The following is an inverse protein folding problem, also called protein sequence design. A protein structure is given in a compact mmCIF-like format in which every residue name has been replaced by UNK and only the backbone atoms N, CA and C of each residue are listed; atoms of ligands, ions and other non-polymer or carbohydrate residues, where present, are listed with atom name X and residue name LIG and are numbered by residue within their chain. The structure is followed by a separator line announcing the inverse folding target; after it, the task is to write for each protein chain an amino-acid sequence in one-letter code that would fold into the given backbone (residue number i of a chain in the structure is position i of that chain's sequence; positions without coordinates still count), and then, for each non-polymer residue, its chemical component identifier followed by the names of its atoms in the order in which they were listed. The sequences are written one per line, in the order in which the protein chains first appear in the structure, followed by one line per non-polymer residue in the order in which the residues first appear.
data_IF_324969653472
#
_entry.id   IF_324969653472
#
_cell.length_a   1.000
_cell.length_b   1.000
_cell.length_c   1.000
_cell.angle_alpha   90.00
_cell.angle_beta   90.00
_cell.angle_gamma   90.00
#
_symmetry.space_group_name_H-M   'P 1'
#
loop_
_entity.id
_entity.type
_entity.pdbx_description
1 polymer ?
#
# COMPACT_ATOMS: atom_id res chain seq x y z
N UNK A 1 5.41 -32.99 66.85
CA UNK A 1 5.36 -33.75 65.69
C UNK A 1 4.16 -33.30 64.82
N UNK A 2 2.93 -33.07 65.92
CA UNK A 2 1.68 -32.08 65.08
C UNK A 2 1.74 -30.70 64.85
N UNK A 3 2.51 -29.85 65.25
CA UNK A 3 2.72 -28.94 64.70
C UNK A 3 3.62 -28.78 63.56
N UNK A 4 4.78 -29.18 63.35
CA UNK A 4 5.85 -29.24 62.33
C UNK A 4 4.83 -29.22 61.02
N UNK A 5 3.75 -30.95 61.38
CA UNK A 5 2.87 -31.29 60.23
C UNK A 5 1.95 -30.22 59.46
N UNK A 6 1.54 -29.72 60.54
CA UNK A 6 0.20 -28.76 60.54
C UNK A 6 1.35 -27.32 59.70
N UNK A 7 2.49 -26.86 59.89
CA UNK A 7 3.16 -25.88 59.09
C UNK A 7 3.40 -26.42 57.75
N UNK A 8 3.67 -27.85 57.78
CA UNK A 8 4.01 -27.70 56.34
C UNK A 8 3.19 -27.97 55.40
N UNK A 9 1.69 -28.88 56.13
CA UNK A 9 0.16 -28.29 55.10
C UNK A 9 0.13 -27.34 54.89
N UNK A 10 0.15 -26.15 55.97
CA UNK A 10 -0.61 -24.31 55.24
C UNK A 10 0.91 -24.12 54.27
N UNK A 11 1.78 -24.46 54.28
CA UNK A 11 2.70 -23.66 53.18
C UNK A 11 2.53 -24.76 51.75
N UNK A 12 2.33 -26.06 51.82
CA UNK A 12 1.47 -26.49 50.66
C UNK A 12 0.65 -26.07 49.83
N UNK A 13 -0.42 -25.93 50.83
CA UNK A 13 -1.37 -25.40 50.61
C UNK A 13 -1.08 -23.54 49.78
N UNK A 14 -0.55 -22.60 50.56
CA UNK A 14 -0.22 -21.89 49.82
C UNK A 14 0.73 -21.65 48.60
N UNK A 15 1.27 -22.75 48.32
CA UNK A 15 2.35 -23.12 47.01
C UNK A 15 1.18 -23.40 45.74
N UNK A 16 0.21 -24.34 46.21
CA UNK A 16 -0.29 -24.74 45.39
C UNK A 16 -1.19 -23.57 45.09
N UNK A 17 -1.95 -23.18 45.70
CA UNK A 17 -2.62 -21.31 45.72
C UNK A 17 -1.60 -20.52 44.48
N UNK A 18 -0.21 -20.50 44.85
CA UNK A 18 0.53 -19.41 44.20
C UNK A 18 0.39 -20.31 42.35
N UNK A 19 0.79 -21.32 42.63
CA UNK A 19 0.97 -21.90 41.48
C UNK A 19 -0.38 -22.16 40.92
N UNK A 20 -1.40 -21.82 41.39
CA UNK A 20 -2.78 -21.66 40.14
C UNK A 20 -2.53 -20.18 40.00
N UNK A 21 -2.74 -19.46 40.93
CA UNK A 21 -2.82 -18.31 40.35
C UNK A 21 -1.81 -17.62 39.65
N UNK A 22 -0.87 -18.32 39.56
CA UNK A 22 0.56 -17.56 38.43
C UNK A 22 0.17 -18.44 37.15
N UNK A 23 -0.40 -19.91 37.13
CA UNK A 23 -0.61 -20.14 35.98
C UNK A 23 -1.98 -19.67 35.25
N UNK A 24 -2.97 -19.33 36.01
CA UNK A 24 -3.86 -18.43 35.72
C UNK A 24 -3.59 -16.77 35.46
N UNK A 25 -2.80 -16.36 35.66
CA UNK A 25 -2.16 -15.40 34.84
C UNK A 25 -1.35 -15.71 33.94
N UNK A 26 -0.48 -16.55 33.42
CA UNK A 26 -0.20 -16.89 32.42
C UNK A 26 -1.02 -17.22 31.50
N UNK A 27 -2.18 -17.76 31.50
CA UNK A 27 -3.04 -18.28 30.60
C UNK A 27 -4.05 -16.81 30.10
N UNK A 28 -4.44 -16.18 30.87
CA UNK A 28 -4.86 -14.61 30.93
C UNK A 28 -4.10 -14.02 29.65
N UNK A 29 -2.52 -13.46 29.76
CA UNK A 29 -1.44 -13.12 29.33
C UNK A 29 -1.27 -14.11 27.82
N UNK A 30 -1.39 -15.05 27.80
CA UNK A 30 -1.52 -15.77 26.50
C UNK A 30 -2.80 -15.62 25.77
N UNK A 31 -3.87 -15.02 26.47
CA UNK A 31 -5.61 -14.92 25.58
C UNK A 31 -5.60 -13.12 25.31
N UNK A 32 -4.17 -12.65 25.56
CA UNK A 32 -4.07 -11.39 25.76
C UNK A 32 -2.72 -11.19 24.51
N UNK A 33 -2.55 -11.94 24.02
CA UNK A 33 -1.60 -11.69 23.09
C UNK A 33 -2.32 -10.80 21.82
N UNK A 34 -2.15 -9.67 21.47
CA UNK A 34 -2.74 -9.23 20.67
C UNK A 34 -2.25 -9.78 19.03
N UNK A 35 -1.46 -10.44 19.14
CA UNK A 35 -1.15 -10.78 17.90
C UNK A 35 -1.53 -12.18 17.23
N UNK A 36 -1.71 -13.08 18.41
CA UNK A 36 -2.64 -14.09 18.11
C UNK A 36 -4.27 -13.54 17.74
N UNK A 37 -4.73 -12.58 17.85
CA UNK A 37 -5.81 -11.98 18.03
C UNK A 37 -5.91 -11.45 16.61
N UNK A 38 -4.97 -10.91 16.00
CA UNK A 38 -4.81 -10.84 14.86
C UNK A 38 -4.80 -11.52 13.82
N UNK A 39 -4.08 -12.44 13.98
CA UNK A 39 -3.62 -13.96 12.72
C UNK A 39 -5.09 -14.40 12.91
N UNK A 40 -5.76 -14.83 14.36
CA UNK A 40 -7.00 -15.57 13.84
C UNK A 40 -8.18 -14.79 13.10
N UNK A 41 -7.36 -13.81 12.96
CA UNK A 41 -8.68 -12.39 11.94
C UNK A 41 -8.11 -12.09 10.85
N UNK A 42 -7.20 -12.94 10.48
CA UNK A 42 -6.68 -12.44 9.06
C UNK A 42 -7.37 -13.41 7.70
N UNK A 43 -7.58 -12.94 6.59
CA UNK A 43 -8.18 -13.40 5.57
C UNK A 43 -7.47 -13.41 4.42
N UNK A 44 -7.45 -14.51 3.90
CA UNK A 44 -6.53 -14.10 2.28
C UNK A 44 -7.17 -14.39 1.44
N UNK A 45 -7.18 -13.91 0.43
CA UNK A 45 -7.93 -13.50 -0.65
C UNK A 45 -7.60 -12.72 -2.58
N UNK A 46 -7.27 -13.91 -3.36
CA UNK A 46 -6.19 -13.08 -4.37
C UNK A 46 -5.31 -12.79 -3.85
N UNK A 47 -4.75 -11.64 -4.26
CA UNK A 47 -3.35 -11.47 -4.11
C UNK A 47 -2.80 -10.92 -2.33
N UNK A 48 -3.99 -11.33 -1.81
CA UNK A 48 -3.24 -10.34 -0.32
C UNK A 48 -3.96 -11.15 1.01
N UNK A 49 -3.32 -10.96 1.83
CA UNK A 49 -3.91 -11.37 3.75
C UNK A 49 -4.24 -9.64 3.96
N UNK A 50 -5.40 -9.84 4.43
CA UNK A 50 -6.16 -8.77 4.58
C UNK A 50 -6.76 -9.16 6.48
N UNK A 51 -6.99 -7.96 7.02
CA UNK A 51 -7.41 -8.00 8.48
C UNK A 51 -8.85 -7.31 8.36
N UNK A 52 -10.07 -7.53 8.73
CA UNK A 52 -11.14 -6.87 8.77
C UNK A 52 -11.35 -6.00 10.05
N UNK A 53 -12.01 -5.12 9.80
CA UNK A 53 -12.32 -3.81 10.70
C UNK A 53 -13.64 -3.24 10.09
N UNK A 54 -14.78 -4.03 10.55
CA UNK A 54 -15.90 -3.69 10.22
C UNK A 54 -16.06 -3.45 8.58
N UNK A 55 -16.50 -2.60 7.90
CA UNK A 55 -16.87 -2.64 6.76
C UNK A 55 -15.98 -2.26 5.84
N UNK A 56 -14.31 -2.17 6.77
CA UNK A 56 -13.23 -1.89 5.93
C UNK A 56 -11.97 -2.80 6.27
N UNK A 57 -11.32 -2.93 5.04
CA UNK A 57 -10.00 -3.88 5.18
C UNK A 57 -8.54 -3.35 5.59
N UNK A 58 -7.73 -3.85 6.17
CA UNK A 58 -6.30 -3.56 6.30
C UNK A 58 -5.61 -4.58 5.90
N UNK A 59 -4.76 -4.45 4.50
CA UNK A 59 -3.56 -5.14 3.89
C UNK A 59 -2.77 -5.55 5.13
N UNK A 60 -2.76 -7.44 5.67
CA UNK A 60 -1.52 -7.22 6.12
C UNK A 60 -0.24 -8.33 5.38
N UNK A 61 -0.69 -8.49 4.29
CA UNK A 61 0.55 -9.56 3.84
C UNK A 61 0.29 -9.78 2.07
N UNK A 62 1.00 -10.10 1.54
CA UNK A 62 0.54 -10.59 0.19
C UNK A 62 0.82 -12.39 0.48
N UNK A 63 -0.40 -12.31 -0.28
CA UNK A 63 -0.45 -14.06 -0.35
C UNK A 63 -0.02 -14.56 -1.34
N UNK A 64 0.62 -15.99 -1.08
CA UNK A 64 1.21 -17.32 -1.70
C UNK A 64 0.61 -16.88 -3.45
N UNK A 65 -0.31 -16.54 -3.70
CA UNK A 65 -0.73 -16.30 -5.11
C UNK A 65 -0.21 -15.09 -5.70
N UNK A 66 -0.49 -14.11 -4.59
CA UNK A 66 0.29 -12.85 -4.56
C UNK A 66 1.69 -12.87 -5.11
N UNK A 67 2.22 -13.60 -4.83
CA UNK A 67 3.40 -13.38 -4.91
C UNK A 67 4.27 -14.12 -5.98
N UNK A 68 3.59 -15.31 -6.48
CA UNK A 68 3.40 -15.64 -7.76
C UNK A 68 3.71 -14.67 -9.52
N UNK A 69 2.95 -13.66 -8.87
CA UNK A 69 2.36 -12.65 -10.13
C UNK A 69 3.52 -12.02 -10.99
N UNK A 70 3.97 -11.62 -11.88
CA UNK A 70 4.92 -11.04 -12.94
C UNK A 70 4.61 -9.25 -12.25
N UNK A 71 3.15 -8.96 -11.99
CA UNK A 71 2.59 -7.70 -11.27
C UNK A 71 1.73 -7.87 -10.58
N UNK A 72 2.18 -6.88 -9.41
CA UNK A 72 1.39 -6.85 -8.00
C UNK A 72 0.56 -5.34 -8.20
N UNK A 73 -0.52 -5.41 -8.29
CA UNK A 73 -1.53 -4.45 -8.27
C UNK A 73 -2.40 -4.30 -6.87
N UNK A 74 -2.36 -3.07 -6.17
CA UNK A 74 -2.51 -2.77 -4.62
C UNK A 74 -3.97 -2.37 -4.97
N UNK A 75 -5.37 -3.26 -3.93
CA UNK A 75 -6.75 -2.70 -4.14
C UNK A 75 -6.95 -1.89 -3.53
N UNK A 76 -8.02 -1.66 -3.91
CA UNK A 76 -9.35 -0.63 -3.31
C UNK A 76 -10.05 -1.40 -2.51
N UNK A 77 -9.96 -2.28 -2.59
CA UNK A 77 -11.41 -3.27 -2.71
C UNK A 77 -10.97 -4.95 -2.24
N UNK A 78 -11.53 -5.50 -1.43
CA UNK A 78 -10.59 -7.00 -0.88
C UNK A 78 -12.64 -7.79 -0.66
N UNK A 79 -13.34 -8.16 -1.49
CA UNK A 79 -14.36 -8.96 -1.36
C UNK A 79 -15.21 -7.64 -1.36
N UNK A 80 -15.98 -7.64 -0.45
CA UNK A 80 -17.17 -6.79 -0.14
C UNK A 80 -16.12 -5.31 0.87
N UNK A 81 -15.29 -5.58 1.51
CA UNK A 81 -14.41 -4.25 2.18
C UNK A 81 -13.74 -3.85 1.62
N UNK A 82 -13.77 -2.17 1.73
CA UNK A 82 -12.71 -0.83 1.24
C UNK A 82 -11.67 -1.31 1.94
N UNK A 83 -10.66 -1.30 1.05
CA UNK A 83 -9.81 -1.32 1.76
C UNK A 83 -8.73 -0.01 2.07
N UNK A 84 -8.88 0.60 3.51
CA UNK A 84 -8.27 2.03 4.11
C UNK A 84 -7.04 1.95 4.78
N UNK A 85 -6.48 1.22 4.59
CA UNK A 85 -4.60 0.67 5.69
C UNK A 85 -4.24 -0.29 5.29
N UNK A 86 -2.71 -0.09 5.12
CA UNK A 86 -2.04 -1.27 4.92
C UNK A 86 -1.37 -1.46 6.75
N UNK A 87 -0.86 -2.39 7.26
CA UNK A 87 -0.36 -2.62 8.48
C UNK A 87 -1.92 -2.30 9.75
N UNK A 88 -1.82 -2.70 10.76
CA UNK A 88 -2.54 -2.15 11.61
C UNK A 88 -2.09 -1.49 12.71
N UNK A 89 -3.07 -0.92 13.43
CA UNK A 89 -2.90 -0.26 15.04
C UNK A 89 -3.77 -0.84 16.20
N UNK A 90 -3.16 -1.31 17.10
CA UNK A 90 -4.34 -1.82 18.16
C UNK A 90 -4.04 -1.03 19.51
N UNK A 91 -4.42 -0.40 20.08
CA UNK A 91 -4.58 -0.24 21.93
C UNK A 91 -3.18 0.82 21.88
N UNK A 92 -2.46 1.52 21.21
CA UNK A 92 -1.45 2.49 21.19
C UNK A 92 -0.25 1.50 20.89
N UNK A 93 -0.19 0.46 20.34
CA UNK A 93 0.89 -0.47 19.92
C UNK A 93 0.72 -0.25 18.29
N UNK A 94 1.38 0.06 17.91
CA UNK A 94 1.28 0.02 15.79
C UNK A 94 2.28 -1.44 16.03
N UNK A 95 1.21 -2.30 14.91
CA UNK A 95 1.92 -3.77 14.62
C UNK A 95 2.71 -3.79 13.31
N UNK A 96 3.80 -3.52 13.44
CA UNK A 96 5.11 -3.82 12.29
C UNK A 96 4.93 -4.99 11.76
N UNK A 97 4.46 -5.51 10.57
CA UNK A 97 4.39 -6.31 9.78
C UNK A 97 5.48 -5.92 8.82
N UNK A 98 6.49 -6.87 7.93
CA UNK A 98 7.16 -6.24 6.81
C UNK A 98 6.35 -6.90 5.55
N UNK A 99 6.00 -5.97 4.94
CA UNK A 99 5.59 -6.92 3.85
C UNK A 99 6.48 -6.79 2.99
N UNK A 100 6.34 -7.81 2.35
CA UNK A 100 7.99 -9.02 1.72
C UNK A 100 6.98 -8.72 0.05
N UNK A 101 7.77 -7.85 -1.14
CA UNK A 101 7.24 -7.81 -2.01
C UNK A 101 8.46 -7.89 -2.92
N UNK A 102 7.55 -9.36 -3.60
CA UNK A 102 8.94 -9.97 -4.61
C UNK A 102 8.44 -9.45 -5.93
N UNK A 103 7.64 -9.47 -6.20
CA UNK A 103 6.51 -8.79 -7.70
C UNK A 103 7.74 -8.05 -8.36
N UNK A 104 8.42 -8.48 -10.00
CA UNK A 104 8.76 -8.11 -11.13
C UNK A 104 8.18 -6.51 -10.67
N UNK A 105 6.85 -6.45 -10.84
CA UNK A 105 6.50 -4.91 -10.84
C UNK A 105 5.40 -5.14 -10.01
N UNK A 106 5.58 -3.19 -8.86
CA UNK A 106 4.59 -3.27 -7.99
C UNK A 106 3.69 -2.25 -8.19
N UNK A 107 2.34 -2.12 -8.13
CA UNK A 107 1.69 -0.78 -8.13
C UNK A 107 0.65 -0.03 -7.01
N UNK A 108 1.38 1.15 -6.52
CA UNK A 108 0.34 1.49 -5.30
C UNK A 108 -0.61 2.37 -6.22
N UNK A 109 -1.72 2.20 -4.57
CA UNK A 109 -3.06 3.45 -5.39
C UNK A 109 -2.98 4.59 -3.89
N UNK A 110 -3.32 5.89 -4.24
CA UNK A 110 -3.76 6.38 -3.21
C UNK A 110 -4.65 6.28 -2.52
N UNK A 111 -4.93 5.46 -1.62
CA UNK A 111 -6.05 4.65 -0.99
C UNK A 111 -6.08 4.56 0.42
N UNK A 112 -4.58 4.62 1.10
CA UNK A 112 -4.17 3.64 1.69
C UNK A 112 -3.67 5.10 3.51
N UNK A 113 -4.21 4.39 4.82
CA UNK A 113 -3.72 5.27 5.38
C UNK A 113 -1.97 4.18 5.69
N UNK A 114 -1.24 4.44 6.12
CA UNK A 114 0.02 3.59 6.62
C UNK A 114 0.19 3.16 8.27
N UNK A 115 0.48 2.27 8.60
CA UNK A 115 0.47 2.27 10.26
C UNK A 115 1.87 1.31 10.59
N UNK A 116 2.96 1.91 10.04
CA UNK A 116 4.87 1.49 10.35
C UNK A 116 4.79 -0.19 9.64
N UNK A 117 4.20 0.05 8.44
CA UNK A 117 4.78 -1.10 7.33
C UNK A 117 5.84 -0.62 7.08
N UNK A 118 6.90 -1.80 6.58
CA UNK A 118 8.35 -1.94 6.48
C UNK A 118 7.98 -2.50 5.03
N UNK A 119 8.68 -2.30 4.10
CA UNK A 119 8.43 -2.69 2.43
C UNK A 119 9.55 -3.10 2.01
N UNK A 120 9.74 -4.28 2.16
CA UNK A 120 10.87 -5.43 1.48
C UNK A 120 10.57 -5.39 -0.29
N UNK A 121 11.88 -5.01 -0.94
CA UNK A 121 11.29 -5.30 -2.13
C UNK A 121 12.26 -6.17 -3.19
N UNK A 122 12.68 -7.11 -2.35
CA UNK A 122 13.84 -8.45 -2.80
C UNK A 122 13.69 -8.62 -4.35
N UNK A 123 14.09 -8.77 -5.17
CA UNK A 123 13.81 -9.25 -6.57
C UNK A 123 13.32 -7.99 -7.14
N UNK A 124 12.55 -7.20 -7.15
CA UNK A 124 11.66 -5.68 -7.08
C UNK A 124 12.30 -5.04 -8.49
N UNK A 125 11.44 -5.45 -9.52
CA UNK A 125 12.53 -4.38 -10.78
C UNK A 125 11.70 -3.07 -11.02
N UNK A 126 10.44 -3.30 -10.84
CA UNK A 126 10.06 -1.54 -11.49
C UNK A 126 9.10 -0.78 -10.47
N UNK A 127 8.54 -0.35 -9.42
CA UNK A 127 7.95 0.30 -8.19
C UNK A 127 7.04 1.55 -8.97
N UNK A 128 5.46 2.20 -9.01
CA UNK A 128 5.01 2.87 -9.32
C UNK A 128 4.13 3.63 -8.09
N UNK A 129 4.83 4.79 -7.63
CA UNK A 129 4.10 5.43 -6.23
C UNK A 129 3.27 6.79 -6.80
N UNK A 130 2.33 6.39 -6.54
CA UNK A 130 1.31 7.92 -7.25
C UNK A 130 0.98 9.23 -5.73
N UNK A 131 1.49 8.61 -4.95
CA UNK A 131 1.41 9.79 -3.82
C UNK A 131 2.08 9.55 -2.70
N UNK A 132 2.23 8.30 -1.91
CA UNK A 132 3.03 7.98 -0.31
C UNK A 132 4.22 8.01 -0.96
N UNK A 133 5.86 8.28 -0.97
CA UNK A 133 6.82 8.55 -0.73
C UNK A 133 7.31 8.43 -0.03
N UNK A 134 6.79 8.01 1.66
CA UNK A 134 7.64 8.28 2.69
C UNK A 134 7.25 6.85 2.71
N UNK A 135 6.39 5.88 2.48
CA UNK A 135 5.72 3.96 2.89
C UNK A 135 6.34 3.71 1.96
N UNK A 136 6.24 4.16 0.61
CA UNK A 136 6.14 3.06 -0.48
C UNK A 136 7.74 3.36 -1.35
N UNK A 137 9.01 4.30 -1.05
CA UNK A 137 9.56 4.68 -1.57
C UNK A 137 11.13 3.43 -1.11
N UNK A 138 11.79 3.06 -1.56
CA UNK A 138 12.32 2.09 -1.10
C UNK A 138 14.25 2.71 -0.46
N UNK A 139 14.11 2.67 0.60
CA UNK A 139 15.16 3.45 1.48
C UNK A 139 16.38 2.84 1.64
N UNK A 140 16.64 1.90 0.72
CA UNK A 140 18.24 0.95 1.07
C UNK A 140 18.56 0.97 -0.74
N UNK A 141 19.88 1.62 -0.71
CA UNK A 141 20.78 1.24 -2.06
C UNK A 141 20.60 -0.35 -2.94
N UNK A 142 20.77 -0.93 -1.75
CA UNK A 142 20.65 -2.47 -2.19
C UNK A 142 19.30 -2.81 -3.50
N UNK A 143 18.51 -1.86 -3.05
CA UNK A 143 17.56 -2.10 -3.88
C UNK A 143 17.48 -1.28 -5.48
N UNK A 144 17.48 -1.91 -6.90
CA UNK A 144 17.90 -1.38 -7.77
C UNK A 144 16.93 -0.98 -8.72
N UNK A 145 15.81 -1.03 -8.15
CA UNK A 145 14.84 -0.70 -8.81
C UNK A 145 14.38 0.55 -9.60
N UNK A 146 13.97 0.83 -10.39
CA UNK A 146 13.05 1.57 -10.88
C UNK A 146 11.97 1.95 -10.26
N UNK A 147 12.01 3.11 -9.81
CA UNK A 147 10.95 3.59 -9.26
C UNK A 147 10.55 4.88 -9.85
N UNK A 148 8.59 4.76 -10.57
CA UNK A 148 8.09 5.80 -11.06
C UNK A 148 7.27 6.75 -10.17
N UNK A 149 7.72 7.43 -10.07
CA UNK A 149 6.85 9.02 -9.47
C UNK A 149 5.76 9.36 -10.11
N UNK A 150 4.26 10.27 -9.33
CA UNK A 150 3.76 11.30 -10.45
C UNK A 150 4.55 12.69 -10.12
N UNK A 151 3.92 13.29 -11.04
CA UNK A 151 4.74 14.66 -11.12
C UNK A 151 5.09 15.48 -9.92
N UNK A 152 3.76 15.39 -9.25
CA UNK A 152 4.61 16.57 -7.95
C UNK A 152 5.38 15.72 -7.16
N UNK A 153 5.35 14.31 -6.47
CA UNK A 153 6.27 13.54 -6.27
C UNK A 153 8.01 13.46 -6.85
N UNK A 154 7.95 13.48 -8.41
CA UNK A 154 9.35 13.60 -8.71
C UNK A 154 9.77 14.51 -8.39
N UNK A 155 8.56 16.02 -9.06
CA UNK A 155 9.28 17.12 -8.38
C UNK A 155 10.06 17.30 -6.90
N UNK A 156 9.62 16.65 -5.86
CA UNK A 156 9.71 16.94 -4.45
C UNK A 156 10.90 16.04 -4.55
N UNK A 157 11.25 14.87 -4.77
CA UNK A 157 12.41 14.10 -4.89
C UNK A 157 13.10 14.54 -5.82
N UNK A 158 13.40 15.36 -6.85
CA UNK A 158 14.32 16.62 -7.09
C UNK A 158 14.82 17.33 -6.55
N UNK A 159 14.06 18.31 -5.84
CA UNK A 159 14.27 19.15 -5.50
C UNK A 159 15.09 19.03 -4.00
N UNK A 160 15.12 17.88 -3.33
CA UNK A 160 14.99 17.59 -1.98
C UNK A 160 16.79 16.91 -2.06
N UNK A 161 17.11 16.34 -3.27
CA UNK A 161 18.70 15.82 -3.98
C UNK A 161 19.00 14.88 -2.87
N UNK A 162 18.64 13.27 -2.85
CA UNK A 162 18.78 12.65 -1.81
C UNK A 162 20.06 11.81 -2.26
N UNK A 163 21.01 11.13 -1.43
CA UNK A 163 22.69 10.44 -1.82
C UNK A 163 22.02 8.93 -1.56
N UNK A 164 20.83 8.92 -1.39
CA UNK A 164 20.40 7.83 -0.42
C UNK A 164 19.80 6.46 -1.36
N UNK A 165 19.43 7.14 -2.74
CA UNK A 165 19.06 6.18 -4.20
C UNK A 165 19.15 6.89 -5.28
N UNK A 166 19.80 5.68 -6.04
CA UNK A 166 20.18 6.34 -7.09
C UNK A 166 19.42 7.00 -8.34
N UNK A 167 19.51 8.23 -8.44
CA UNK A 167 18.64 9.44 -8.72
C UNK A 167 18.32 8.86 -10.08
N UNK A 168 19.40 8.17 -11.08
CA UNK A 168 19.35 8.22 -12.86
C UNK A 168 18.29 6.47 -12.84
N UNK A 169 17.71 5.96 -11.51
CA UNK A 169 16.78 5.03 -11.21
C UNK A 169 15.46 5.43 -11.19
N UNK A 170 14.99 6.97 -10.66
CA UNK A 170 13.98 7.54 -10.48
C UNK A 170 13.45 8.38 -11.50
N UNK A 171 12.15 8.11 -12.14
CA UNK A 171 11.87 8.87 -13.75
C UNK A 171 9.95 9.30 -12.65
N UNK A 172 9.71 10.17 -13.65
CA UNK A 172 8.48 10.75 -13.91
C UNK A 172 7.61 9.85 -14.53
N UNK A 173 6.66 9.32 -14.08
CA UNK A 173 5.66 8.36 -15.04
C UNK A 173 5.22 9.41 -16.03
N UNK A 174 4.95 8.85 -17.17
CA UNK A 174 3.88 9.56 -18.35
C UNK A 174 2.80 9.31 -18.60
N UNK A 175 1.82 8.39 -17.55
CA UNK A 175 0.29 8.19 -17.60
C UNK A 175 0.32 8.61 -15.92
N UNK A 176 -1.16 9.45 -15.68
CA UNK A 176 -1.39 9.41 -14.02
C UNK A 176 -2.95 9.74 -14.46
N UNK A 177 -3.67 9.27 -13.03
CA UNK A 177 -4.69 9.02 -12.68
C UNK A 177 -5.25 9.54 -11.66
N UNK A 178 -6.13 10.80 -11.58
CA UNK A 178 -6.40 11.62 -10.74
C UNK A 178 -8.11 11.35 -9.90
N UNK A 179 -8.54 10.64 -8.79
CA UNK A 179 -9.84 10.38 -8.79
C UNK A 179 -10.38 11.30 -7.82
N UNK A 180 -9.77 12.38 -7.72
CA UNK A 180 -11.11 13.46 -7.02
C UNK A 180 -9.99 14.81 -7.62
N UNK A 181 -10.92 15.96 -7.86
CA UNK A 181 -10.46 17.34 -8.03
C UNK A 181 -9.87 18.02 -6.32
N UNK A 182 -9.93 17.62 -5.85
CA UNK A 182 -9.81 18.38 -3.85
C UNK A 182 -9.80 17.30 -3.00
N UNK A 183 -8.71 17.17 -2.43
CA UNK A 183 -9.01 16.71 -1.16
C UNK A 183 -7.15 16.89 -0.67
N UNK A 184 -7.15 17.41 0.38
CA UNK A 184 -6.06 18.58 1.09
C UNK A 184 -4.65 17.77 1.03
N UNK A 185 -4.15 17.15 0.41
CA UNK A 185 -2.88 16.31 0.45
C UNK A 185 -2.41 16.83 -1.15
N UNK A 186 -0.96 17.02 -1.42
CA UNK A 186 -0.53 17.76 -1.76
C UNK A 186 0.40 17.25 -3.21
N UNK A 187 -0.64 15.69 -3.92
CA UNK A 187 -0.86 15.46 -4.84
C UNK A 187 -1.80 14.97 -5.57
N UNK A 188 -2.60 14.77 -5.07
CA UNK A 188 -4.08 14.16 -5.52
C UNK A 188 -3.80 13.01 -6.24
N UNK A 189 -2.86 12.62 -7.00
CA UNK A 189 -2.57 11.16 -8.02
C UNK A 189 -3.36 9.97 -6.92
N UNK A 190 -3.76 9.58 -8.18
CA UNK A 190 -4.68 7.96 -7.11
C UNK A 190 -3.18 6.69 -7.90
N UNK A 191 -3.03 6.88 -8.77
CA UNK A 191 -2.45 5.69 -10.04
C UNK A 191 -1.27 6.20 -11.15
N UNK A 192 -0.13 5.77 -11.01
CA UNK A 192 0.55 5.93 -12.02
C UNK A 192 1.25 4.74 -12.86
N UNK A 193 1.47 5.25 -14.11
CA UNK A 193 1.61 3.99 -15.14
C UNK A 193 2.69 4.57 -15.72
N UNK A 194 3.64 3.76 -16.72
CA UNK A 194 4.80 4.39 -17.67
C UNK A 194 4.50 3.24 -18.74
N UNK A 195 3.50 3.88 -19.74
CA UNK A 195 3.76 3.51 -21.17
C UNK A 195 3.92 4.53 -22.27
N UNK A 196 4.42 3.55 -22.95
CA UNK A 196 5.20 4.26 -24.40
C UNK A 196 4.62 3.86 -26.20
N UNK A 197 3.52 4.61 -26.28
CA UNK A 197 3.04 4.79 -27.57
C UNK A 197 1.93 3.34 -27.98
N UNK A 198 1.79 2.92 -26.82
CA UNK A 198 0.62 1.69 -26.82
C UNK A 198 -0.33 1.92 -25.58
N UNK A 199 -1.16 1.42 -25.90
CA UNK A 199 -2.45 1.18 -25.22
C UNK A 199 -2.05 0.47 -23.59
N UNK A 200 -3.21 0.57 -22.47
CA UNK A 200 -2.22 0.60 -21.41
C UNK A 200 -3.00 -0.63 -20.42
N UNK A 201 -1.98 -1.78 -20.56
CA UNK A 201 -2.18 -3.15 -19.52
C UNK A 201 -2.88 -2.67 -18.24
N UNK A 202 -1.79 -2.00 -17.55
CA UNK A 202 -2.06 -2.72 -16.23
C UNK A 202 -3.25 -1.32 -15.66
N UNK A 203 -4.20 -1.62 -15.74
CA UNK A 203 -5.78 -1.01 -15.47
C UNK A 203 -5.87 -0.76 -13.60
N UNK A 204 -5.59 0.26 -13.62
CA UNK A 204 -5.52 0.97 -11.81
C UNK A 204 -6.91 0.09 -10.65
N UNK A 205 -7.12 -0.23 -10.07
CA UNK A 205 -8.12 -0.61 -9.05
C UNK A 205 -9.51 0.81 -9.21
N UNK A 206 -10.70 0.52 -9.39
CA UNK A 206 -11.68 1.43 -9.09
C UNK A 206 -11.36 2.36 -7.74
N UNK A 207 -11.63 3.35 -7.72
CA UNK A 207 -11.44 4.44 -6.41
C UNK A 207 -12.87 4.51 -6.12
N UNK A 208 -12.65 4.46 -4.31
CA UNK A 208 -13.96 4.29 -3.70
C UNK A 208 -14.13 5.65 -3.02
N UNK A 209 -15.15 6.30 -3.51
CA UNK A 209 -15.46 7.77 -2.81
C UNK A 209 -16.74 7.39 -2.12
N UNK A 210 -17.12 7.73 -0.58
CA UNK A 210 -18.33 7.46 -0.08
C UNK A 210 -19.35 8.61 -0.91
N UNK A 211 -20.68 7.77 -0.94
CA UNK A 211 -21.89 8.43 -1.22
C UNK A 211 -22.21 8.70 -3.03
N UNK A 212 -20.77 7.85 -3.71
CA UNK A 212 -20.14 8.32 -4.84
C UNK A 212 -20.26 6.80 -5.77
N UNK A 213 -21.02 6.49 -7.13
CA UNK A 213 -20.36 5.85 -8.05
C UNK A 213 -19.10 5.87 -8.88
N UNK A 214 -17.78 4.80 -8.91
CA UNK A 214 -17.37 5.33 -10.14
C UNK A 214 -17.63 4.92 -11.49
N UNK A 215 -17.47 5.81 -12.41
CA UNK A 215 -17.95 5.60 -14.21
C UNK A 215 -17.15 5.63 -14.77
N UNK A 216 -15.68 5.43 -14.30
CA UNK A 216 -14.58 5.09 -15.47
C UNK A 216 -13.62 6.68 -15.38
N UNK A 217 -12.84 6.36 -16.19
CA UNK A 217 -11.72 7.26 -16.20
C UNK A 217 -11.86 8.26 -17.96
N UNK A 218 -11.63 9.07 -17.96
CA UNK A 218 -11.80 10.16 -18.72
C UNK A 218 -10.67 11.27 -19.53
N UNK A 219 -10.40 11.47 -20.27
CA UNK A 219 -9.09 11.94 -20.97
C UNK A 219 -9.08 13.23 -20.82
N UNK A 220 -10.35 14.15 -20.26
CA UNK A 220 -10.04 15.84 -19.68
C UNK A 220 -11.04 15.53 -18.69
N UNK A 221 -10.60 16.57 -18.02
CA UNK A 221 -11.14 16.87 -16.39
C UNK A 221 -12.55 17.38 -16.89
N UNK A 222 -13.25 18.27 -17.20
CA UNK A 222 -14.68 17.92 -18.20
C UNK A 222 -15.74 16.39 -17.96
N UNK A 223 -14.79 15.01 -18.15
CA UNK A 223 -15.20 14.03 -18.20
C UNK A 223 -16.09 14.06 -19.29
N UNK A 224 -16.18 14.29 -20.35
CA UNK A 224 -16.49 14.21 -21.72
C UNK A 224 -16.52 12.98 -21.91
N UNK A 225 -15.16 12.68 -22.57
CA UNK A 225 -14.58 11.46 -23.44
C UNK A 225 -14.03 10.39 -22.55
N UNK A 226 -14.68 9.32 -22.59
CA UNK A 226 -14.36 8.61 -21.67
C UNK A 226 -13.09 7.77 -22.33
N UNK A 227 -11.71 6.98 -21.49
CA UNK A 227 -10.97 6.80 -22.11
C UNK A 227 -11.39 4.96 -21.99
N UNK A 228 -11.14 4.22 -23.32
CA UNK A 228 -11.28 3.64 -24.11
C UNK A 228 -9.77 2.05 -23.58
N UNK A 229 -9.86 1.02 -22.64
CA UNK A 229 -8.40 0.79 -22.53
C UNK A 229 -8.08 0.23 -23.63
N UNK A 230 -9.01 -0.44 -24.49
CA UNK A 230 -8.52 -1.45 -25.41
C UNK A 230 -8.44 -0.44 -26.75
N UNK A 231 -8.51 0.72 -26.93
CA UNK A 231 -8.45 1.31 -28.49
C UNK A 231 -7.65 2.51 -27.98
N UNK A 232 -7.31 3.07 -26.61
CA UNK A 232 -6.64 4.60 -26.76
C UNK A 232 -5.53 4.23 -26.41
N UNK A 233 -4.75 5.03 -27.43
CA UNK A 233 -3.15 4.71 -27.27
C UNK A 233 -2.63 6.20 -26.57
N UNK A 234 -1.93 5.72 -25.30
CA UNK A 234 -0.96 6.80 -25.02
C UNK A 234 0.23 7.36 -25.97
N UNK A 235 0.18 8.62 -25.85
CA UNK A 235 1.32 8.88 -27.03
C UNK A 235 2.85 8.68 -27.25
N UNK A 236 3.92 8.43 -27.75
CA UNK A 236 4.81 8.55 -27.28
C UNK A 236 5.73 9.27 -26.97
N UNK A 237 6.70 9.02 -25.96
CA UNK A 237 7.48 9.89 -25.32
C UNK A 237 8.29 11.19 -25.65
N UNK A 238 8.46 11.89 -25.80
CA UNK A 238 9.77 12.68 -26.35
C UNK A 238 10.91 12.51 -25.35
N UNK A 239 11.95 12.34 -25.47
CA UNK A 239 13.47 12.29 -24.83
C UNK A 239 14.50 13.49 -25.09
N UNK A 240 14.78 14.17 -24.09
CA UNK A 240 15.94 14.50 -24.19
C UNK A 240 17.22 13.73 -25.01
N UNK A 241 18.23 14.64 -25.22
CA UNK A 241 19.86 14.41 -25.72
C UNK A 241 20.44 13.24 -25.14
N UNK A 242 20.48 13.16 -23.83
CA UNK A 242 20.69 12.54 -22.82
C UNK A 242 19.90 11.02 -22.86
N UNK A 243 18.18 11.02 -23.75
CA UNK A 243 17.73 9.92 -23.54
C UNK A 243 16.63 9.68 -22.24
N UNK A 244 16.48 10.98 -21.70
CA UNK A 244 15.69 11.33 -20.59
C UNK A 244 14.44 11.47 -20.72
N UNK A 245 13.39 10.87 -20.44
CA UNK A 245 12.01 11.91 -20.85
C UNK A 245 11.60 12.99 -20.40
N UNK A 246 11.49 13.75 -21.89
CA UNK A 246 11.05 15.40 -21.72
C UNK A 246 9.34 15.04 -20.74
N UNK A 247 9.37 15.41 -20.02
CA UNK A 247 8.25 15.17 -18.86
C UNK A 247 7.22 16.94 -18.49
N UNK A 248 8.23 17.66 -18.95
CA UNK A 248 7.66 19.23 -19.22
C UNK A 248 7.90 19.60 -20.41
N UNK A 249 7.21 20.59 -21.18
CA UNK A 249 6.88 21.28 -22.51
C UNK A 249 6.78 22.30 -22.06
N UNK A 250 6.83 23.90 -22.44
CA UNK A 250 6.57 25.01 -22.01
C UNK A 250 5.53 25.23 -20.98
N UNK A 251 6.47 24.88 -20.01
CA UNK A 251 5.48 24.36 -18.65
C UNK A 251 3.90 23.64 -18.14
N UNK A 252 3.98 22.81 -19.39
CA UNK A 252 2.97 21.90 -19.15
C UNK A 252 3.55 20.77 -19.01
N UNK A 253 2.77 19.65 -18.71
CA UNK A 253 3.14 18.65 -17.95
C UNK A 253 2.59 17.95 -19.72
N UNK A 254 3.82 16.73 -20.44
CA UNK A 254 3.74 16.16 -21.86
C UNK A 254 3.04 14.70 -21.44
N UNK A 255 2.57 14.11 -20.18
CA UNK A 255 1.73 12.79 -20.43
C UNK A 255 0.65 13.09 -20.16
N UNK A 256 0.08 11.79 -20.26
CA UNK A 256 -1.25 11.68 -20.39
C UNK A 256 -2.10 11.98 -18.36
N UNK A 257 -2.90 12.12 -19.19
CA UNK A 257 -3.80 12.36 -17.56
C UNK A 257 -5.26 11.81 -18.01
N UNK A 258 -6.19 11.21 -16.84
CA UNK A 258 -7.19 10.18 -16.85
C UNK A 258 -7.91 10.87 -15.43
N UNK A 259 -9.08 11.53 -15.83
CA UNK A 259 -9.67 11.97 -14.52
C UNK A 259 -10.63 10.76 -14.22
N UNK A 260 -11.42 10.32 -13.12
CA UNK A 260 -12.40 10.08 -12.68
C UNK A 260 -13.69 10.46 -12.75
N UNK A 261 -14.80 10.05 -12.78
CA UNK A 261 -15.95 10.42 -12.94
C UNK A 261 -16.85 9.85 -12.02
N UNK A 262 -17.85 10.18 -11.11
CA UNK A 262 -18.26 9.97 -10.66
C UNK A 262 -20.06 10.13 -10.90
N UNK A 263 -20.73 9.72 -10.28
CA UNK A 263 -22.16 9.70 -9.84
C UNK A 263 -22.50 9.29 -8.87
N UNK A 264 -23.43 10.66 -8.23
CA UNK A 264 -24.35 10.45 -6.61
C UNK A 264 -25.00 9.40 -6.67
N UNK A 265 -25.30 8.67 -5.41
CA UNK A 265 -25.72 7.26 -5.10
C UNK A 265 -27.15 8.23 -4.30
#
# INVERSE_FOLDING_TARGET
MKKKKMIAIFITMECIYISLLLTGCVLLLRSCNPDRIIERRLITNGDFVYARLGKKASIMGISEEGKKKDTLVFQTKLDEYRVTSIGTQIFYHRYSDNLDIINPNVYFCNAYVYYDVYMNYDGTKNIYIPSDYNNCFPREKTYYANVFLSYNLYKFFLKYDTDWYDIDKVYCANVMYYSSEYDYQSDHCFFVDDVDGKTISVIPPDPCREGYKFMGWYKEQERINKWDFENDVVPKKKYDENGKYIYMEDDKYTGTILYAKWEEI
#
